data_IF_158800696446
#
_entry.id   IF_158800696446
#
_cell.length_a   1.000
_cell.length_b   1.000
_cell.length_c   1.000
_cell.angle_alpha   90.00
_cell.angle_beta   90.00
_cell.angle_gamma   90.00
#
_symmetry.space_group_name_H-M   'P 1'
#
loop_
_entity.id
_entity.type
_entity.pdbx_description
1 polymer ?
#
# COMPACT_ATOMS: atom_id res chain seq x y z
N UNK A 1 -0.88 20.84 -5.22
CA UNK A 1 0.58 20.54 -4.89
C UNK A 1 1.70 21.44 -5.86
N UNK A 2 1.37 22.33 -6.73
CA UNK A 2 2.23 22.92 -7.70
C UNK A 2 1.78 24.43 -7.08
N UNK A 3 1.68 25.13 -6.08
CA UNK A 3 1.44 26.63 -5.91
C UNK A 3 3.18 26.78 -5.20
N UNK A 4 3.63 27.41 -5.61
CA UNK A 4 4.89 28.33 -5.10
C UNK A 4 4.82 29.28 -3.76
N UNK A 5 3.28 29.34 -4.18
CA UNK A 5 3.52 30.39 -2.61
C UNK A 5 3.23 29.37 -1.11
N UNK A 6 3.87 30.15 -0.26
CA UNK A 6 3.95 30.26 1.03
C UNK A 6 2.74 30.03 2.12
N UNK A 7 1.55 29.25 1.02
CA UNK A 7 -0.01 29.27 1.46
C UNK A 7 0.05 27.88 1.63
N UNK A 8 -1.09 27.02 2.67
CA UNK A 8 -1.19 25.91 3.17
C UNK A 8 0.28 24.42 2.99
N UNK A 9 0.87 25.06 4.22
CA UNK A 9 2.30 23.83 4.74
C UNK A 9 2.70 23.71 3.18
N UNK A 10 3.66 24.60 3.05
CA UNK A 10 4.23 24.13 1.97
C UNK A 10 5.68 23.61 2.23
N UNK A 11 6.53 23.24 3.45
CA UNK A 11 7.21 22.25 3.78
C UNK A 11 6.32 20.64 3.49
N UNK A 12 5.31 20.60 3.74
CA UNK A 12 4.81 18.92 3.84
C UNK A 12 4.47 18.72 2.07
N UNK A 13 3.98 19.86 1.34
CA UNK A 13 4.16 19.81 -0.26
C UNK A 13 5.59 19.66 -0.51
N UNK A 14 6.04 20.10 -0.70
CA UNK A 14 7.82 19.40 -0.93
C UNK A 14 8.14 17.97 -0.57
N UNK A 15 7.80 18.05 0.83
CA UNK A 15 8.05 16.74 0.88
C UNK A 15 7.59 15.44 0.37
N UNK A 16 6.46 15.57 0.03
CA UNK A 16 5.31 15.10 -0.50
C UNK A 16 5.87 14.87 -1.74
N UNK A 17 5.94 16.14 -2.68
CA UNK A 17 6.53 16.40 -4.15
C UNK A 17 7.63 15.35 -3.95
N UNK A 18 8.98 15.45 -3.43
CA UNK A 18 10.20 14.82 -2.84
C UNK A 18 9.81 13.54 -3.23
N UNK A 19 9.18 12.70 -1.77
CA UNK A 19 8.07 11.46 -1.92
C UNK A 19 8.11 10.55 -3.70
N UNK A 20 6.69 11.77 -3.67
CA UNK A 20 6.41 11.23 -5.29
C UNK A 20 7.80 10.40 -6.30
N UNK A 21 8.71 12.11 -6.11
CA UNK A 21 9.56 11.74 -7.29
C UNK A 21 10.66 10.42 -6.79
N UNK A 22 10.73 10.17 -5.44
CA UNK A 22 11.63 9.32 -5.08
C UNK A 22 11.15 7.83 -5.45
N UNK A 23 9.40 7.52 -5.10
CA UNK A 23 9.12 6.57 -5.81
C UNK A 23 9.02 5.83 -7.28
N UNK A 24 9.17 7.82 -8.05
CA UNK A 24 8.71 6.49 -9.36
C UNK A 24 10.97 6.00 -9.76
N UNK A 25 11.47 6.71 -9.04
CA UNK A 25 13.08 6.37 -9.28
C UNK A 25 13.43 5.17 -8.33
N UNK A 26 12.90 4.43 -7.83
CA UNK A 26 12.99 3.83 -6.61
C UNK A 26 14.55 2.37 -6.71
N UNK A 27 14.22 2.28 -8.00
CA UNK A 27 15.73 1.62 -8.30
C UNK A 27 16.81 1.91 -7.83
N UNK A 28 16.88 3.43 -8.20
CA UNK A 28 18.24 3.99 -8.57
C UNK A 28 19.07 4.08 -7.29
N UNK A 29 18.08 4.06 -5.86
CA UNK A 29 18.60 4.31 -4.40
C UNK A 29 18.34 3.62 -3.40
N UNK A 30 18.71 3.40 -2.06
CA UNK A 30 18.34 2.99 -1.23
C UNK A 30 17.02 3.25 -0.40
N UNK A 31 16.49 2.11 -0.46
CA UNK A 31 14.61 2.44 -0.21
C UNK A 31 14.74 2.21 1.94
N UNK A 32 14.37 3.58 1.87
CA UNK A 32 13.56 3.59 3.25
C UNK A 32 12.54 3.62 3.45
N UNK A 33 12.14 3.63 4.85
CA UNK A 33 10.94 3.17 5.28
C UNK A 33 9.80 4.33 4.77
N UNK A 34 10.13 5.64 4.91
CA UNK A 34 8.95 6.41 4.30
C UNK A 34 8.54 6.39 2.29
N UNK A 35 9.63 5.49 2.24
CA UNK A 35 9.78 5.51 0.51
C UNK A 35 8.99 4.02 0.61
N UNK A 36 8.54 3.21 0.95
CA UNK A 36 8.17 1.90 1.45
C UNK A 36 6.60 2.14 1.49
N UNK A 37 6.30 2.66 2.64
CA UNK A 37 5.02 3.18 3.68
C UNK A 37 4.72 4.47 2.34
N UNK A 38 4.74 5.03 1.62
CA UNK A 38 4.86 5.98 0.34
C UNK A 38 3.98 4.52 -0.42
N UNK A 39 5.03 3.97 -1.03
CA UNK A 39 4.52 3.11 -2.16
C UNK A 39 3.39 2.14 -2.02
N UNK A 40 2.56 1.85 -0.59
CA UNK A 40 1.86 1.12 -0.18
C UNK A 40 0.19 2.25 -0.28
N UNK A 41 0.91 3.71 0.19
CA UNK A 41 -0.38 4.46 0.12
C UNK A 41 -0.78 4.50 -1.55
N UNK A 42 0.04 4.82 -2.15
CA UNK A 42 0.06 4.59 -4.22
C UNK A 42 -0.71 3.35 -4.53
N UNK A 43 -0.77 2.21 -3.95
CA UNK A 43 -1.29 1.01 -4.33
C UNK A 43 -2.97 0.87 -3.64
N UNK A 44 -3.10 2.13 -2.57
CA UNK A 44 -4.30 2.41 -2.40
C UNK A 44 -5.17 3.02 -3.65
N UNK A 45 -4.16 3.77 -4.33
CA UNK A 45 -4.57 4.92 -5.47
C UNK A 45 -5.15 4.54 -6.40
N UNK A 46 -5.13 2.62 -6.73
CA UNK A 46 -5.02 2.10 -8.52
C UNK A 46 -6.54 2.65 -8.69
N UNK A 47 -7.49 2.66 -7.96
CA UNK A 47 -8.57 2.74 -9.03
C UNK A 47 -8.68 4.29 -9.66
N UNK A 48 -7.89 5.23 -8.44
CA UNK A 48 -8.22 6.44 -9.04
C UNK A 48 -6.78 6.77 -10.03
N UNK A 49 -5.88 5.82 -10.22
CA UNK A 49 -4.80 5.97 -11.48
C UNK A 49 -5.92 6.05 -12.58
N UNK A 50 -6.33 4.64 -12.43
CA UNK A 50 -6.54 3.78 -13.57
C UNK A 50 -7.95 4.85 -14.45
N UNK A 51 -8.52 5.56 -13.51
CA UNK A 51 -9.77 6.56 -14.00
C UNK A 51 -9.04 7.37 -14.70
N UNK A 52 -7.69 8.19 -14.54
CA UNK A 52 -7.49 9.07 -14.73
C UNK A 52 -7.55 8.90 -16.52
N UNK A 53 -7.94 7.87 -16.76
CA UNK A 53 -7.74 7.68 -17.90
C UNK A 53 -8.91 7.84 -18.90
N UNK A 54 -10.23 7.61 -18.07
CA UNK A 54 -11.23 8.01 -18.20
C UNK A 54 -11.69 9.85 -18.57
N UNK A 55 -11.21 10.17 -17.60
CA UNK A 55 -11.07 11.85 -17.98
C UNK A 55 -10.37 12.18 -19.53
N UNK A 56 -9.19 11.81 -19.97
CA UNK A 56 -8.87 11.98 -21.00
C UNK A 56 -9.47 11.32 -22.06
N UNK A 57 -9.92 10.58 -21.81
CA UNK A 57 -10.70 9.64 -22.96
C UNK A 57 -12.23 10.30 -23.66
N UNK A 58 -12.95 10.83 -21.86
CA UNK A 58 -14.31 11.79 -22.23
C UNK A 58 -13.90 12.92 -22.86
N UNK A 59 -12.70 13.61 -22.51
CA UNK A 59 -12.10 14.65 -23.12
C UNK A 59 -11.84 14.66 -24.64
N UNK A 60 -11.28 13.62 -24.96
CA UNK A 60 -11.39 13.52 -26.33
C UNK A 60 -13.06 13.36 -27.38
N UNK A 61 -13.59 11.98 -26.92
CA UNK A 61 -15.29 11.54 -27.34
C UNK A 61 -16.08 12.64 -27.12
N UNK A 62 -15.84 13.44 -25.97
CA UNK A 62 -16.69 14.55 -25.86
C UNK A 62 -17.76 13.61 -24.74
N UNK A 63 -17.82 14.48 -23.51
CA UNK A 63 -18.62 14.18 -22.14
C UNK A 63 -19.95 13.47 -22.21
N UNK A 64 -20.50 13.30 -23.28
CA UNK A 64 -21.77 12.70 -23.43
C UNK A 64 -21.79 11.12 -23.98
N UNK A 65 -20.48 10.87 -24.03
CA UNK A 65 -20.20 9.38 -24.56
C UNK A 65 -19.33 8.88 -23.73
N UNK A 66 -19.09 9.56 -22.38
CA UNK A 66 -17.98 9.38 -21.47
C UNK A 66 -18.32 7.24 -21.49
N UNK A 67 -19.53 7.07 -21.70
CA UNK A 67 -19.70 5.72 -20.77
C UNK A 67 -18.77 4.71 -21.61
N UNK A 68 -18.40 5.42 -23.17
CA UNK A 68 -17.59 4.70 -24.02
C UNK A 68 -15.92 4.31 -23.89
N UNK A 69 -15.61 4.77 -23.12
CA UNK A 69 -14.32 5.32 -22.17
C UNK A 69 -14.11 4.41 -20.87
N UNK A 70 -14.56 3.11 -20.83
CA UNK A 70 -14.57 2.12 -19.61
C UNK A 70 -13.36 1.27 -20.01
N UNK A 71 -13.56 -0.02 -19.52
CA UNK A 71 -12.85 -1.28 -19.15
C UNK A 71 -13.31 -2.05 -20.40
N UNK A 72 -14.16 -2.08 -20.85
CA UNK A 72 -14.94 -2.54 -22.28
C UNK A 72 -14.85 -1.61 -23.61
N UNK A 73 -13.48 -0.30 -23.46
CA UNK A 73 -13.17 0.59 -24.38
C UNK A 73 -11.93 -0.89 -25.06
N UNK A 74 -11.66 -0.78 -26.26
CA UNK A 74 -10.64 -1.00 -26.98
C UNK A 74 -9.38 -0.39 -26.37
N UNK A 75 -9.21 0.81 -25.74
CA UNK A 75 -8.03 1.39 -25.15
C UNK A 75 -8.23 0.64 -23.28
N UNK A 76 -8.66 -0.43 -23.08
CA UNK A 76 -8.52 -0.35 -21.68
C UNK A 76 -7.09 -1.17 -21.35
N UNK A 77 -5.88 -1.31 -22.52
CA UNK A 77 -4.46 -1.36 -22.04
C UNK A 77 -4.47 -0.19 -21.32
N UNK A 78 -4.70 1.03 -22.02
CA UNK A 78 -4.02 2.13 -21.24
C UNK A 78 -4.43 2.39 -19.38
N UNK A 79 -5.72 2.29 -19.08
CA UNK A 79 -6.41 2.16 -18.18
C UNK A 79 -5.30 0.93 -17.02
N UNK A 80 -4.98 0.11 -17.81
CA UNK A 80 -4.59 -1.38 -17.09
C UNK A 80 -2.96 -0.92 -16.40
N UNK A 81 -2.40 -0.02 -17.73
CA UNK A 81 -0.81 0.49 -17.24
C UNK A 81 -0.84 1.62 -16.38
N UNK A 82 -1.94 2.32 -16.19
CA UNK A 82 -2.28 2.94 -14.73
C UNK A 82 -2.21 2.38 -14.26
N UNK A 83 -3.41 1.43 -13.77
CA UNK A 83 -3.67 0.82 -12.24
C UNK A 83 -1.97 -0.31 -11.76
N UNK A 84 -1.40 -0.74 -12.84
CA UNK A 84 -0.66 -1.54 -12.39
C UNK A 84 0.77 -0.50 -12.11
N UNK A 85 1.04 0.47 -12.12
CA UNK A 85 2.30 1.25 -11.93
C UNK A 85 2.55 1.59 -10.41
N UNK A 86 1.69 1.64 -9.56
CA UNK A 86 1.93 1.36 -8.05
C UNK A 86 2.47 -0.17 -8.04
N UNK A 87 2.17 -0.76 -8.47
CA UNK A 87 2.15 -2.58 -8.00
C UNK A 87 3.84 -2.73 -8.57
N UNK A 88 4.04 -1.89 -10.24
CA UNK A 88 5.52 -2.02 -10.78
C UNK A 88 6.92 -1.37 -9.78
N UNK A 89 6.15 -0.41 -9.57
CA UNK A 89 7.00 0.56 -8.40
C UNK A 89 7.23 -0.07 -7.65
N UNK A 90 6.71 -0.91 -6.32
CA UNK A 90 6.53 -1.97 -5.52
C UNK A 90 7.41 -2.93 -5.49
N UNK A 91 7.20 -3.84 -6.73
CA UNK A 91 7.95 -4.91 -7.45
C UNK A 91 9.60 -4.39 -7.62
N UNK A 92 9.72 -3.17 -8.04
CA UNK A 92 11.17 -2.76 -8.29
C UNK A 92 12.15 -2.22 -6.67
N UNK A 93 10.71 -1.52 -5.90
CA UNK A 93 11.62 -1.45 -4.44
C UNK A 93 11.98 -2.68 -4.40
N UNK A 94 10.99 -3.50 -4.13
CA UNK A 94 11.50 -4.64 -3.23
C UNK A 94 12.65 -6.14 -3.90
N UNK A 95 13.19 -5.65 -5.14
CA UNK A 95 14.26 -6.18 -5.81
C UNK A 95 15.41 -5.27 -5.37
N UNK A 96 15.37 -4.22 -5.32
CA UNK A 96 16.20 -3.40 -4.94
C UNK A 96 16.51 -3.78 -3.51
N UNK A 97 15.65 -3.63 -2.39
CA UNK A 97 15.76 -3.91 -1.09
C UNK A 97 16.45 -5.30 -1.20
N UNK A 98 16.20 -6.32 -1.93
CA UNK A 98 16.87 -7.67 -1.65
C UNK A 98 18.36 -7.40 -2.11
N UNK A 99 18.12 -6.98 -3.40
CA UNK A 99 20.23 -6.99 -3.98
C UNK A 99 20.70 -6.07 -2.72
N UNK A 100 20.54 -5.05 -1.79
CA UNK A 100 20.96 -4.24 -0.94
C UNK A 100 21.25 -5.39 0.59
N UNK A 101 20.19 -5.87 0.84
CA UNK A 101 20.22 -6.57 2.21
C UNK A 101 20.16 -7.94 2.11
N UNK A 102 20.10 -8.87 0.86
CA UNK A 102 19.92 -10.39 0.85
C UNK A 102 19.37 -11.11 1.32
N UNK A 103 17.97 -9.85 1.85
CA UNK A 103 16.84 -10.76 2.61
C UNK A 103 15.69 -11.24 1.93
N UNK A 104 15.66 -12.56 2.32
CA UNK A 104 14.67 -13.09 0.79
C UNK A 104 12.93 -12.43 1.42
N UNK A 105 12.59 -12.27 2.42
CA UNK A 105 11.77 -11.57 3.17
C UNK A 105 11.50 -10.52 1.63
N UNK A 106 12.27 -9.67 1.34
CA UNK A 106 11.84 -8.78 0.57
C UNK A 106 11.39 -9.47 -1.15
N UNK A 107 12.09 -10.38 -1.38
CA UNK A 107 11.43 -10.93 -2.57
C UNK A 107 10.09 -11.55 -2.31
N UNK A 108 9.44 -12.23 -1.46
CA UNK A 108 8.31 -12.61 -0.91
C UNK A 108 7.33 -11.05 -0.95
N UNK A 109 7.94 -9.42 -0.38
CA UNK A 109 6.95 -9.07 -0.54
C UNK A 109 6.65 -8.80 -2.07
N UNK A 110 7.75 -8.77 -3.11
CA UNK A 110 7.27 -8.37 -4.18
C UNK A 110 6.80 -9.59 -4.95
N UNK A 111 6.74 -10.87 -4.63
CA UNK A 111 5.58 -11.60 -5.03
C UNK A 111 4.38 -11.31 -4.41
N UNK A 112 3.79 -10.92 -3.93
CA UNK A 112 2.46 -10.02 -3.04
C UNK A 112 2.04 -9.16 -4.15
N UNK A 113 3.17 -8.24 -4.74
CA UNK A 113 2.76 -7.13 -5.48
C UNK A 113 2.66 -7.97 -7.03
N UNK A 114 3.18 -8.81 -7.44
CA UNK A 114 3.33 -9.58 -8.82
C UNK A 114 1.77 -10.16 -8.73
N UNK A 115 1.66 -10.95 -7.95
CA UNK A 115 -0.05 -11.83 -7.70
C UNK A 115 -0.91 -10.34 -7.92
N UNK A 116 -0.69 -9.27 -7.34
CA UNK A 116 -1.69 -7.95 -7.91
C UNK A 116 -1.41 -7.57 -9.04
N UNK A 117 -0.76 -7.68 -9.68
CA UNK A 117 -0.34 -7.08 -11.32
C UNK A 117 -1.05 -8.29 -11.98
N UNK A 118 -0.88 -9.93 -12.06
CA UNK A 118 -1.76 -10.50 -12.30
C UNK A 118 -3.45 -10.99 -11.88
N UNK A 119 -3.74 -10.65 -10.87
CA UNK A 119 -5.30 -10.19 -10.75
C UNK A 119 -5.83 -9.19 -11.58
N UNK A 120 -4.89 -7.85 -11.26
CA UNK A 120 -6.03 -7.09 -12.64
C UNK A 120 -5.66 -7.34 -13.69
N UNK A 121 -4.29 -8.12 -14.58
CA UNK A 121 -4.84 -8.30 -15.36
C UNK A 121 -5.50 -9.26 -15.56
N UNK A 122 -6.46 -9.74 -15.17
CA UNK A 122 -7.18 -11.02 -15.31
C UNK A 122 -8.43 -10.18 -15.37
N UNK A 123 -8.46 -9.37 -14.17
CA UNK A 123 -9.79 -8.41 -14.19
C UNK A 123 -10.00 -7.67 -15.38
N UNK A 124 -9.15 -6.80 -16.25
CA UNK A 124 -9.19 -6.10 -17.02
C UNK A 124 -9.77 -6.71 -18.03
N UNK A 125 -9.22 -8.44 -18.71
CA UNK A 125 -9.30 -9.44 -19.36
C UNK A 125 -11.15 -9.67 -19.42
N UNK A 126 -11.04 -10.12 -18.19
CA UNK A 126 -12.54 -10.45 -18.11
C UNK A 126 -13.84 -9.35 -18.46
N UNK A 127 -13.84 -7.98 -17.61
CA UNK A 127 -14.20 -6.96 -18.18
C UNK A 127 -14.02 -6.38 -19.69
N UNK A 128 -13.01 -6.96 -20.19
CA UNK A 128 -13.28 -6.26 -21.52
C UNK A 128 -14.06 -7.55 -22.38
N UNK A 129 -13.98 -8.78 -22.03
CA UNK A 129 -14.85 -9.84 -22.50
C UNK A 129 -16.11 -9.71 -22.26
N UNK A 130 -17.02 -8.10 -21.92
CA UNK A 130 -18.40 -7.88 -21.85
C UNK A 130 -18.66 -8.59 -19.97
N UNK A 131 -17.89 -9.53 -19.47
CA UNK A 131 -18.05 -9.98 -17.92
C UNK A 131 -18.63 -10.99 -17.95
N UNK A 132 -18.62 -11.89 -18.82
CA UNK A 132 -19.05 -13.02 -19.14
C UNK A 132 -18.72 -14.08 -18.17
N UNK A 133 -19.31 -15.01 -17.28
CA UNK A 133 -18.92 -16.43 -16.81
C UNK A 133 -18.10 -17.18 -17.71
N UNK A 134 -17.06 -16.90 -18.04
CA UNK A 134 -16.02 -17.88 -18.93
C UNK A 134 -15.05 -18.20 -18.01
N UNK A 135 -13.99 -18.69 -19.18
CA UNK A 135 -12.44 -19.11 -18.39
C UNK A 135 -11.77 -17.71 -17.36
N UNK A 136 -12.27 -16.57 -17.78
CA UNK A 136 -11.51 -15.22 -17.83
C UNK A 136 -11.50 -15.08 -16.30
N UNK A 137 -13.46 -15.25 -16.34
CA UNK A 137 -13.86 -14.96 -14.93
C UNK A 137 -13.10 -15.77 -14.06
N UNK A 138 -13.04 -17.22 -14.25
CA UNK A 138 -12.45 -18.37 -13.12
C UNK A 138 -11.04 -18.50 -13.23
N UNK A 139 -10.35 -17.31 -13.85
CA UNK A 139 -8.68 -16.75 -13.43
C UNK A 139 -9.23 -15.94 -13.09
N UNK A 140 -9.70 -14.76 -13.33
CA UNK A 140 -9.87 -13.25 -11.97
C UNK A 140 -10.36 -14.21 -10.53
N UNK A 141 -11.45 -14.73 -10.64
CA UNK A 141 -11.52 -15.32 -9.23
C UNK A 141 -10.73 -15.92 -8.40
N UNK A 142 -9.56 -16.60 -8.86
CA UNK A 142 -8.91 -17.36 -8.80
C UNK A 142 -7.22 -16.59 -8.18
N UNK A 143 -7.15 -15.69 -9.09
CA UNK A 143 -5.68 -14.96 -8.46
C UNK A 143 -6.22 -13.98 -7.77
N UNK A 144 -7.74 -13.44 -7.55
CA UNK A 144 -8.56 -12.70 -7.05
C UNK A 144 -8.19 -12.84 -5.51
N UNK A 145 -8.62 -14.23 -5.52
CA UNK A 145 -8.35 -15.30 -4.16
C UNK A 145 -6.81 -15.27 -3.69
N UNK A 146 -5.89 -15.82 -4.62
CA UNK A 146 -4.85 -15.99 -4.14
C UNK A 146 -3.87 -14.70 -3.74
N UNK A 147 -4.27 -13.16 -4.24
CA UNK A 147 -3.80 -12.56 -4.04
C UNK A 147 -4.33 -11.35 -2.52
N UNK A 148 -5.92 -11.70 -2.56
CA UNK A 148 -6.54 -11.73 -1.22
C UNK A 148 -5.85 -12.19 0.02
N UNK A 149 -5.77 -13.31 -0.51
CA UNK A 149 -5.26 -14.31 1.09
C UNK A 149 -3.51 -14.35 1.22
N UNK A 150 -3.07 -13.67 0.03
CA UNK A 150 -1.37 -13.50 0.52
C UNK A 150 -1.40 -11.89 1.01
N UNK A 151 -2.36 -11.35 0.70
CA UNK A 151 -2.00 -9.85 0.96
C UNK A 151 -2.41 -9.75 2.99
N UNK A 152 -3.30 -10.09 2.91
CA UNK A 152 -4.03 -10.58 4.41
C UNK A 152 -2.95 -11.28 5.02
N UNK A 153 -2.57 -12.28 4.51
CA UNK A 153 -1.38 -13.07 5.72
C UNK A 153 -0.27 -12.39 5.73
N UNK A 154 -0.03 -11.23 4.16
CA UNK A 154 1.21 -10.36 4.49
C UNK A 154 0.53 -9.10 5.40
N UNK A 155 -0.10 -8.44 5.62
CA UNK A 155 -0.98 -7.59 6.74
C UNK A 155 -0.57 -8.30 8.25
N UNK A 156 -1.30 -9.43 8.28
CA UNK A 156 -1.08 -9.72 9.44
C UNK A 156 0.15 -10.16 10.38
N UNK A 157 0.76 -10.99 9.04
CA UNK A 157 2.51 -11.52 9.70
C UNK A 157 3.36 -10.12 9.65
N UNK A 158 3.84 -9.47 8.87
CA UNK A 158 4.80 -8.68 8.58
C UNK A 158 4.09 -7.44 8.66
N UNK A 159 3.46 -6.63 8.38
CA UNK A 159 3.34 -5.54 7.91
C UNK A 159 2.59 -4.71 10.11
N UNK A 160 1.65 -5.99 10.50
CA UNK A 160 1.19 -5.98 11.75
C UNK A 160 1.95 -6.67 13.00
N UNK A 161 2.77 -7.75 12.41
CA UNK A 161 3.51 -8.54 13.75
C UNK A 161 2.28 -9.20 14.15
N UNK A 162 0.86 -9.32 14.00
CA UNK A 162 0.35 -10.08 15.05
C UNK A 162 0.17 -11.81 14.91
N UNK A 163 -0.44 -12.78 15.55
CA UNK A 163 -0.49 -14.05 16.01
C UNK A 163 0.98 -14.19 16.93
N UNK A 164 1.20 -13.72 17.87
CA UNK A 164 2.14 -13.84 18.62
C UNK A 164 1.78 -14.86 20.22
N UNK A 165 2.43 -15.80 19.76
CA UNK A 165 2.53 -16.92 21.14
C UNK A 165 2.50 -16.19 22.68
N UNK A 166 1.74 -16.81 23.43
CA UNK A 166 1.76 -16.31 25.08
C UNK A 166 1.55 -14.33 25.26
N UNK A 167 0.42 -14.16 25.02
CA UNK A 167 0.22 -12.83 24.87
C UNK A 167 -0.86 -12.52 25.51
N UNK A 168 -1.37 -11.13 26.60
CA UNK A 168 -2.54 -11.01 27.07
C UNK A 168 -3.77 -10.68 26.85
N UNK A 169 -3.53 -10.77 24.88
CA UNK A 169 -4.66 -9.99 24.32
C UNK A 169 -4.31 -11.49 23.01
N UNK A 170 -5.29 -12.56 22.93
CA UNK A 170 -4.96 -13.49 21.82
C UNK A 170 -5.20 -12.66 20.26
N UNK A 171 -3.90 -13.39 19.67
CA UNK A 171 -4.07 -12.90 18.31
C UNK A 171 -3.37 -11.42 18.10
N UNK A 172 -3.00 -10.80 19.06
CA UNK A 172 -2.32 -9.58 18.99
C UNK A 172 -0.86 -9.98 19.08
N UNK A 173 -0.30 -8.61 19.35
CA UNK A 173 1.12 -8.67 20.13
C UNK A 173 1.38 -8.84 21.35
N UNK A 174 2.25 -8.85 22.14
CA UNK A 174 2.69 -8.36 23.61
C UNK A 174 2.57 -6.81 23.80
N UNK A 175 3.45 -6.44 23.18
CA UNK A 175 3.45 -4.67 23.27
C UNK A 175 2.40 -4.05 22.78
N UNK A 176 1.61 -2.83 22.89
CA UNK A 176 0.76 -2.44 22.18
C UNK A 176 0.15 -0.92 22.68
N UNK A 177 0.68 0.21 22.05
CA UNK A 177 0.02 1.68 22.36
C UNK A 177 -0.93 2.01 22.66
N UNK A 178 -2.07 1.53 21.96
CA UNK A 178 -3.10 2.16 22.25
C UNK A 178 -3.75 0.88 22.72
N UNK A 179 -3.68 0.57 24.40
CA UNK A 179 -4.41 -0.37 25.38
C UNK A 179 -5.45 -0.08 25.48
N UNK A 180 -5.92 1.41 25.78
CA UNK A 180 -7.29 1.76 26.03
C UNK A 180 -8.29 1.47 24.84
N UNK A 181 -8.23 0.82 23.47
CA UNK A 181 -8.81 0.03 22.35
C UNK A 181 -8.57 -0.42 21.60
N UNK A 182 -8.59 -1.80 22.73
CA UNK A 182 -8.23 -2.90 21.89
C UNK A 182 -9.14 -3.36 21.10
N UNK A 183 -10.69 -3.05 21.48
CA UNK A 183 -11.54 -3.72 20.41
C UNK A 183 -11.09 -3.07 19.03
N UNK A 184 -11.06 -2.04 18.52
CA UNK A 184 -10.43 -1.57 17.32
C UNK A 184 -9.40 -2.43 16.62
N UNK A 185 -8.53 -3.28 16.97
CA UNK A 185 -7.46 -4.11 16.82
C UNK A 185 -8.05 -4.76 16.11
N UNK A 186 -9.15 -5.97 16.87
CA UNK A 186 -10.02 -6.38 16.49
C UNK A 186 -10.84 -6.37 15.09
N UNK A 187 -11.23 -4.84 15.52
CA UNK A 187 -12.21 -4.86 14.07
C UNK A 187 -10.97 -4.29 13.06
N UNK A 188 -9.97 -3.97 13.34
CA UNK A 188 -9.08 -4.21 12.13
C UNK A 188 -8.57 -5.16 11.57
N UNK A 189 -8.49 -6.62 12.28
CA UNK A 189 -8.56 -7.38 11.52
C UNK A 189 -9.15 -8.38 10.49
N UNK A 190 -10.65 -8.07 11.34
CA UNK A 190 -11.89 -8.47 10.78
C UNK A 190 -12.29 -7.60 9.26
N UNK A 191 -12.39 -6.52 9.52
CA UNK A 191 -12.66 -5.74 8.32
C UNK A 191 -11.77 -5.43 7.27
N UNK A 192 -9.96 -5.96 7.81
CA UNK A 192 -8.88 -6.06 6.86
C UNK A 192 -9.50 -7.37 6.01
N UNK A 193 -9.36 -8.22 6.88
CA UNK A 193 -9.86 -9.61 5.90
C UNK A 193 -10.94 -9.64 5.02
N UNK A 194 -12.03 -9.09 4.95
CA UNK A 194 -13.12 -8.64 4.80
C UNK A 194 -12.93 -7.87 3.23
N UNK A 195 -12.74 -6.16 3.64
CA UNK A 195 -12.59 -5.65 2.40
C UNK A 195 -11.44 -6.58 1.57
N UNK A 196 -9.90 -7.48 2.34
CA UNK A 196 -9.31 -7.74 1.25
C UNK A 196 -10.33 -8.64 0.15
N UNK A 197 -11.15 -8.87 0.24
CA UNK A 197 -11.95 -9.56 -0.60
C UNK A 197 -13.18 -8.76 -1.00
N UNK A 198 -13.19 -7.59 -1.20
CA UNK A 198 -14.08 -6.29 -1.63
C UNK A 198 -14.24 -6.60 -2.89
N UNK A 199 -13.20 -7.41 -4.20
CA UNK A 199 -13.76 -7.55 -5.41
C UNK A 199 -14.80 -8.25 -6.09
N UNK A 200 -15.21 -9.39 -5.13
CA UNK A 200 -16.65 -10.23 -4.76
C UNK A 200 -17.27 -9.18 -4.99
N UNK A 201 -17.50 -8.29 -4.97
CA UNK A 201 -19.13 -7.38 -4.72
C UNK A 201 -19.21 -6.91 -6.58
N UNK A 202 -18.40 -6.85 -7.37
CA UNK A 202 -18.20 -6.96 -8.67
C UNK A 202 -18.59 -8.10 -9.63
N UNK A 203 -19.43 -9.19 -8.93
CA UNK A 203 -19.64 -10.59 -10.06
C UNK A 203 -21.30 -10.27 -9.91
N UNK A 204 -21.85 -10.31 -8.65
CA UNK A 204 -23.48 -9.87 -9.41
C UNK A 204 -24.07 -9.11 -9.93
N UNK A 205 -24.85 -9.44 -10.87
CA UNK A 205 -24.92 -8.84 -12.03
C UNK A 205 -26.94 -8.43 -12.16
N UNK A 206 -27.61 -9.47 -12.23
CA UNK A 206 -29.19 -9.56 -11.92
C UNK A 206 -29.95 -8.64 -10.77
N UNK A 207 -29.46 -8.65 -9.74
CA UNK A 207 -29.84 -8.00 -8.60
C UNK A 207 -29.11 -6.82 -7.97
N UNK A 208 -28.23 -6.72 -8.43
CA UNK A 208 -27.17 -5.76 -7.62
C UNK A 208 -27.05 -4.33 -7.58
N UNK A 209 -26.48 -3.33 -6.65
CA UNK A 209 -26.82 -2.02 -7.39
C UNK A 209 -25.67 -1.67 -8.28
N UNK A 210 -26.13 -0.18 -9.34
CA UNK A 210 -25.39 0.19 -9.83
C UNK A 210 -23.96 -0.17 -9.67
N UNK A 211 -22.96 -0.29 -10.83
CA UNK A 211 -21.86 -0.18 -10.80
C UNK A 211 -21.14 0.96 -10.32
N UNK A 212 -21.39 2.06 -10.06
CA UNK A 212 -21.13 3.46 -9.64
C UNK A 212 -21.15 3.31 -8.14
N UNK A 213 -21.84 2.67 -7.82
CA UNK A 213 -22.29 2.75 -6.64
C UNK A 213 -21.39 1.77 -5.67
N UNK A 214 -20.89 0.58 -6.40
CA UNK A 214 -20.51 -0.33 -5.60
C UNK A 214 -18.77 0.14 -5.92
N UNK A 215 -18.19 1.06 -6.83
CA UNK A 215 -17.07 1.93 -7.27
C UNK A 215 -16.64 2.87 -6.07
N UNK A 216 -17.89 3.45 -5.43
CA UNK A 216 -18.29 4.40 -4.58
C UNK A 216 -17.84 3.73 -2.63
N UNK A 217 -18.45 2.38 -2.68
CA UNK A 217 -18.22 1.61 -1.77
C UNK A 217 -16.62 1.39 -1.36
N UNK A 218 -16.59 0.51 -2.77
CA UNK A 218 -14.97 -0.19 -2.48
C UNK A 218 -13.96 1.20 -2.24
N UNK A 219 -14.21 2.41 -2.94
CA UNK A 219 -13.13 2.89 -2.97
C UNK A 219 -13.25 3.88 -1.17
N UNK A 220 -14.48 3.89 -0.65
CA UNK A 220 -14.24 4.14 1.33
C UNK A 220 -13.91 3.33 1.83
N UNK A 221 -14.10 1.91 1.53
CA UNK A 221 -13.64 0.60 2.34
C UNK A 221 -12.40 0.31 2.10
N UNK A 222 -11.76 0.59 0.98
CA UNK A 222 -10.16 0.87 0.73
C UNK A 222 -9.54 1.89 1.30
N UNK A 223 -10.05 2.77 1.27
CA UNK A 223 -9.51 4.10 2.45
C UNK A 223 -9.81 3.89 3.79
N UNK A 224 -10.80 3.13 4.36
CA UNK A 224 -10.90 2.89 5.93
C UNK A 224 -9.64 1.75 6.54
N UNK A 225 -9.72 0.63 5.46
CA UNK A 225 -8.11 -0.75 5.07
C UNK A 225 -7.46 0.44 5.32
N UNK A 226 -6.30 1.60 4.54
CA UNK A 226 -5.48 1.79 4.82
C UNK A 226 -5.49 2.79 5.71
N UNK A 227 -6.17 3.40 6.34
CA UNK A 227 -6.28 4.34 7.56
C UNK A 227 -5.98 3.36 8.74
N UNK A 228 -6.79 2.35 8.77
CA UNK A 228 -6.43 1.57 9.60
C UNK A 228 -4.55 0.71 10.03
N UNK A 229 -4.47 0.56 8.49
CA UNK A 229 -3.04 -0.38 8.03
C UNK A 229 -2.22 0.71 9.00
N UNK A 230 -2.07 2.35 8.10
CA UNK A 230 -1.65 3.00 8.71
C UNK A 230 -0.83 3.26 10.55
N UNK A 231 -2.32 3.29 11.24
CA UNK A 231 -2.18 3.53 12.58
C UNK A 231 -1.46 2.16 13.05
N UNK A 232 -1.60 0.95 12.61
CA UNK A 232 -0.76 -0.21 13.04
C UNK A 232 0.32 -0.67 12.62
N UNK A 233 0.44 0.01 11.45
CA UNK A 233 1.42 -0.36 11.20
C UNK A 233 3.20 0.65 11.37
N UNK A 234 2.33 2.19 11.23
CA UNK A 234 3.56 3.18 12.33
C UNK A 234 3.55 2.54 13.72
N UNK A 235 2.95 1.82 14.35
CA UNK A 235 2.71 1.43 16.06
C UNK A 235 4.11 0.10 16.12
N UNK A 236 3.83 -0.57 15.24
CA UNK A 236 4.67 -1.95 14.92
C UNK A 236 6.21 -1.62 14.59
N UNK A 237 6.41 -0.95 13.68
CA UNK A 237 7.46 0.32 13.15
C UNK A 237 7.96 0.62 14.24
N UNK A 238 7.43 1.86 15.56
CA UNK A 238 8.06 2.30 16.88
C UNK A 238 8.02 1.29 17.23
N UNK A 239 7.81 0.53 17.82
CA UNK A 239 7.49 -0.49 18.86
C UNK A 239 9.13 -1.47 18.27
N UNK A 240 9.27 -1.75 17.03
CA UNK A 240 10.27 -2.63 16.20
C UNK A 240 11.63 -1.85 16.82
N UNK A 241 11.64 -0.18 16.66
CA UNK A 241 12.66 0.81 16.48
C UNK A 241 13.39 0.76 17.43
N UNK A 242 11.86 0.80 19.05
CA UNK A 242 12.41 1.04 20.54
C UNK A 242 12.95 -0.62 21.24
N UNK A 243 12.72 -1.59 20.58
CA UNK A 243 12.73 -2.88 20.67
C UNK A 243 15.02 -2.83 20.50
N UNK A 244 15.05 -2.32 19.39
CA UNK A 244 16.43 -2.68 18.71
C UNK A 244 17.31 -1.03 19.51
N UNK A 245 17.10 -0.34 20.16
CA UNK A 245 17.45 1.02 20.91
C UNK A 245 17.62 0.07 22.01
N UNK A 246 16.47 -0.95 22.63
CA UNK A 246 16.62 -1.04 24.16
C UNK A 246 17.74 -2.36 23.97
N UNK A 247 18.13 -2.63 22.86
CA UNK A 247 19.22 -4.06 22.67
C UNK A 247 20.40 -3.46 22.60
N UNK A 248 20.42 -2.17 21.61
CA UNK A 248 22.16 -1.55 21.79
C UNK A 248 22.03 -0.52 23.18
N UNK A 249 23.12 -0.78 24.02
CA UNK A 249 22.78 -0.45 25.59
C UNK A 249 22.94 1.02 24.94
N UNK A 250 23.64 1.66 23.72
CA UNK A 250 23.99 2.95 23.63
C UNK A 250 22.95 3.99 23.12
N UNK A 251 22.12 4.70 23.51
CA UNK A 251 21.37 5.48 23.21
C UNK A 251 22.16 6.37 22.54
N UNK A 252 22.15 6.91 21.36
CA UNK A 252 23.02 8.05 21.10
C UNK A 252 22.63 9.23 21.64
N UNK A 253 23.14 10.02 22.37
CA UNK A 253 22.68 11.75 23.11
C UNK A 253 23.14 12.12 22.03
N UNK A 254 21.77 13.34 22.30
CA UNK A 254 21.41 14.06 20.70
C UNK A 254 22.17 15.20 20.60
N UNK A 255 23.24 15.00 21.42
CA UNK A 255 24.95 15.99 21.35
C UNK A 255 26.05 15.39 21.17
N UNK A 256 26.60 15.81 19.98
CA UNK A 256 27.67 14.96 19.87
C UNK A 256 28.83 16.36 20.81
N UNK A 257 29.45 15.26 21.96
CA UNK A 257 30.53 15.79 22.50
C UNK A 257 31.71 16.01 21.34
N UNK A 258 32.03 17.41 21.55
CA UNK A 258 33.29 17.69 21.12
C UNK A 258 34.68 17.26 22.31
N UNK A 259 35.18 15.78 21.87
CA UNK A 259 35.83 15.77 22.16
C UNK A 259 37.62 16.66 22.39
N UNK A 260 37.41 17.77 22.23
CA UNK A 260 38.73 18.40 22.21
C UNK A 260 39.00 18.99 23.46
N UNK A 261 38.12 18.93 24.31
CA UNK A 261 38.50 19.83 25.54
C UNK A 261 39.36 19.07 27.11
N UNK A 262 39.12 17.66 26.68
CA UNK A 262 40.04 16.96 27.52
C UNK A 262 41.67 16.51 27.43
N UNK A 263 42.32 17.32 26.72
CA UNK A 263 43.73 17.03 26.37
C UNK A 263 44.50 18.24 27.23
N UNK A 264 44.07 19.21 28.18
CA UNK A 264 44.78 20.14 28.45
C UNK A 264 45.31 20.06 30.06
N UNK A 265 45.00 19.48 30.75
CA UNK A 265 45.09 19.35 32.30
C UNK A 265 46.44 18.05 32.60
N UNK A 266 46.94 17.64 31.70
CA UNK A 266 47.90 16.29 32.36
C UNK A 266 49.24 16.94 31.83
N UNK A 267 50.08 18.09 32.22
CA UNK A 267 51.02 18.27 31.97
C UNK A 267 51.56 19.55 32.82
N UNK A 268 51.77 19.45 34.25
CA UNK A 268 52.25 20.22 35.32
C UNK A 268 52.64 19.94 36.66
#
# INVERSE_FOLDING_TARGET
MINPFNLFFKSSRYWLIKSITKLLTSGTRRVEFADFWMGDQFCSLVFTLSNLYLFACSYTIGFENWRKCGSTARTWPAAFILAMLPFLIRVIQSVKRYVDSKLNTHLINGGKYLCGIIYYLCYYIWRHQGSLRNTSFAFWCLFGTLYSVYASAWDFWMDWSLFRPHVKYPFLRAELLYTDHIPLYYFAIISNALIRFIWVIYIPSASAPNMYLRFFIAGFLEMLRRWQWNFIRLENEHLGNMDQYRVTREVPLPYSFDDNHLRDTDDD
#
